data_IF_511707201662
#
_entry.id   IF_511707201662
#
_cell.length_a   1.000
_cell.length_b   1.000
_cell.length_c   1.000
_cell.angle_alpha   90.00
_cell.angle_beta   90.00
_cell.angle_gamma   90.00
#
_symmetry.space_group_name_H-M   'P 1'
#
loop_
_entity.id
_entity.type
_entity.pdbx_description
1 polymer ?
#
# COMPACT_ATOMS: atom_id res chain seq x y z
N UNK A 1 -16.78 36.67 27.27
CA UNK A 1 -17.30 35.01 27.07
C UNK A 1 -15.81 34.32 26.21
N UNK A 2 -16.06 33.21 26.55
CA UNK A 2 -14.58 32.04 26.25
C UNK A 2 -15.14 31.55 24.53
N UNK A 3 -14.26 31.42 23.92
CA UNK A 3 -14.00 30.96 22.37
C UNK A 3 -14.66 29.37 22.40
N UNK A 4 -15.54 29.08 21.91
CA UNK A 4 -15.88 27.76 21.26
C UNK A 4 -14.44 27.26 20.66
N UNK A 5 -14.45 25.56 21.10
CA UNK A 5 -13.16 24.81 20.37
C UNK A 5 -13.10 24.93 18.35
N UNK A 6 -14.47 24.94 18.36
CA UNK A 6 -14.48 25.05 16.66
C UNK A 6 -14.55 26.67 16.00
N UNK A 7 -13.69 27.18 17.47
CA UNK A 7 -13.83 28.93 16.69
C UNK A 7 -12.88 29.04 15.43
N UNK A 8 -13.08 29.63 14.31
CA UNK A 8 -12.46 30.06 13.41
C UNK A 8 -11.28 30.74 13.68
N UNK A 9 -11.40 32.11 14.75
CA UNK A 9 -10.24 32.48 14.94
C UNK A 9 -9.14 31.67 15.95
N UNK A 10 -9.19 30.54 16.76
CA UNK A 10 -8.47 30.05 17.66
C UNK A 10 -8.41 28.96 16.66
N UNK A 11 -8.70 28.38 15.62
CA UNK A 11 -8.60 27.50 14.62
C UNK A 11 -7.52 27.70 13.62
N UNK A 12 -7.71 28.92 12.97
CA UNK A 12 -6.75 29.77 12.39
C UNK A 12 -5.20 29.87 13.26
N UNK A 13 -5.24 30.94 14.43
CA UNK A 13 -3.78 30.46 15.10
C UNK A 13 -3.74 29.12 15.45
N UNK A 14 -4.23 28.54 15.87
CA UNK A 14 -3.87 26.54 15.60
C UNK A 14 -2.54 26.24 14.94
N UNK A 15 -3.37 26.32 13.71
CA UNK A 15 -2.70 26.46 11.94
C UNK A 15 -1.68 26.57 11.55
N UNK A 16 -1.29 28.09 11.91
CA UNK A 16 -0.28 28.70 11.88
C UNK A 16 1.03 28.14 12.98
N UNK A 17 0.28 27.70 14.37
CA UNK A 17 1.32 27.04 14.93
C UNK A 17 1.91 25.86 14.58
N UNK A 18 1.37 24.81 13.94
CA UNK A 18 1.48 23.43 13.58
C UNK A 18 2.46 23.69 11.96
N UNK A 19 1.34 24.45 10.75
CA UNK A 19 1.81 24.11 9.80
C UNK A 19 2.82 25.02 8.75
N UNK A 20 2.63 26.14 10.32
CA UNK A 20 3.32 27.28 9.77
C UNK A 20 5.15 27.05 9.42
N UNK A 21 5.30 27.64 7.92
CA UNK A 21 7.01 27.53 7.41
C UNK A 21 8.08 27.48 8.53
N UNK A 22 7.94 28.14 9.64
CA UNK A 22 9.18 27.96 10.90
C UNK A 22 8.91 27.24 11.80
N UNK A 23 7.54 26.66 12.14
CA UNK A 23 6.82 26.15 13.12
C UNK A 23 7.94 24.78 13.72
N UNK A 24 8.31 25.11 15.15
CA UNK A 24 8.38 24.45 15.81
C UNK A 24 7.70 22.66 15.96
N UNK A 25 6.46 22.55 15.80
CA UNK A 25 5.41 21.30 15.87
C UNK A 25 6.07 20.56 14.37
N UNK A 26 6.18 21.49 13.15
CA UNK A 26 6.44 20.91 11.86
C UNK A 26 7.99 20.39 11.82
N UNK A 27 8.62 20.97 12.72
CA UNK A 27 10.37 20.56 12.84
C UNK A 27 10.01 19.51 13.65
N UNK A 28 9.73 19.13 14.44
CA UNK A 28 9.63 18.16 15.30
C UNK A 28 9.05 17.11 14.51
N UNK A 29 7.51 17.29 14.21
CA UNK A 29 7.28 16.23 13.03
C UNK A 29 8.22 15.45 12.34
N UNK A 30 8.72 16.23 11.38
CA UNK A 30 9.44 15.87 10.49
C UNK A 30 10.68 14.98 10.80
N UNK A 31 11.42 15.86 12.11
CA UNK A 31 12.36 15.10 12.27
C UNK A 31 12.23 13.30 12.71
N UNK A 32 10.82 13.43 13.71
CA UNK A 32 10.64 12.17 14.24
C UNK A 32 10.11 11.49 13.08
N UNK A 33 9.54 11.87 12.03
CA UNK A 33 9.45 11.40 10.58
C UNK A 33 10.71 10.52 10.07
N UNK A 34 11.53 11.26 9.86
CA UNK A 34 12.08 10.69 8.94
C UNK A 34 13.42 9.86 9.99
N UNK A 35 13.38 9.90 11.35
CA UNK A 35 14.17 9.28 12.09
C UNK A 35 13.61 7.51 12.15
N UNK A 36 12.32 7.67 12.04
CA UNK A 36 10.96 6.02 11.25
C UNK A 36 11.24 5.62 10.35
N UNK A 37 11.63 6.57 9.49
CA UNK A 37 11.69 6.00 8.16
C UNK A 37 13.24 5.31 8.11
N UNK A 38 14.12 6.34 8.91
CA UNK A 38 15.68 5.41 8.62
C UNK A 38 15.46 4.02 9.27
N UNK A 39 15.12 3.98 10.59
CA UNK A 39 14.89 2.61 11.38
C UNK A 39 14.18 1.49 10.69
N UNK A 40 13.10 1.80 9.81
CA UNK A 40 12.19 0.95 8.97
C UNK A 40 13.00 0.23 7.99
N UNK A 41 14.12 1.13 7.00
CA UNK A 41 15.06 1.20 6.24
C UNK A 41 15.71 -0.34 7.04
N UNK A 42 16.62 0.64 7.49
CA UNK A 42 17.26 -0.20 8.80
C UNK A 42 17.29 -1.70 9.43
N UNK A 43 15.83 -1.90 9.56
CA UNK A 43 15.19 -3.08 10.12
C UNK A 43 14.75 -4.27 9.22
N UNK A 44 14.27 -3.35 7.83
CA UNK A 44 14.23 -4.16 6.83
C UNK A 44 15.03 -4.53 6.19
N UNK A 45 16.36 -4.12 5.94
CA UNK A 45 18.32 -4.65 5.44
C UNK A 45 17.86 -5.90 6.79
N UNK A 46 18.00 -5.19 8.04
CA UNK A 46 18.14 -6.62 8.96
C UNK A 46 17.67 -7.67 8.70
N UNK A 47 16.48 -7.51 8.74
CA UNK A 47 15.58 -8.44 7.99
C UNK A 47 15.60 -9.89 6.80
N UNK A 48 16.07 -8.95 5.98
CA UNK A 48 16.68 -9.97 4.67
C UNK A 48 18.07 -10.21 4.65
N UNK A 49 18.81 -9.36 5.43
CA UNK A 49 20.20 -10.46 6.28
C UNK A 49 20.06 -11.09 6.70
N UNK A 50 19.47 -11.40 7.77
CA UNK A 50 18.63 -13.02 8.60
C UNK A 50 18.18 -13.92 7.51
N UNK A 51 17.36 -13.29 6.53
CA UNK A 51 16.65 -14.64 5.70
C UNK A 51 17.71 -14.84 4.34
N UNK A 52 19.25 -14.59 4.44
CA UNK A 52 19.81 -14.70 3.78
C UNK A 52 20.25 -13.63 2.01
N UNK A 53 18.90 -13.39 1.71
CA UNK A 53 18.35 -12.29 0.86
C UNK A 53 19.22 -11.84 0.46
N UNK A 54 20.15 -10.82 1.45
CA UNK A 54 21.25 -9.44 1.31
C UNK A 54 22.62 -10.30 1.55
N UNK A 55 23.61 -10.27 0.12
CA UNK A 55 25.10 -10.53 1.08
C UNK A 55 25.77 -9.05 1.61
N UNK A 56 26.59 -9.18 2.46
CA UNK A 56 26.81 -8.53 3.74
C UNK A 56 27.88 -7.42 3.64
N UNK A 57 27.79 -6.55 2.02
CA UNK A 57 27.93 -5.25 1.49
C UNK A 57 27.09 -4.38 0.47
N UNK A 58 26.30 -3.84 1.33
CA UNK A 58 25.85 -2.54 0.85
C UNK A 58 25.79 -1.62 1.63
N UNK A 59 26.88 -0.41 1.19
CA UNK A 59 27.24 0.52 1.50
C UNK A 59 25.92 1.62 0.82
N UNK A 60 25.66 2.89 1.90
CA UNK A 60 24.49 2.94 1.98
C UNK A 60 24.33 4.08 0.58
N UNK A 61 23.46 3.61 -0.54
CA UNK A 61 23.07 4.77 -1.21
C UNK A 61 21.50 3.65 -2.24
N UNK A 62 20.59 4.10 -2.40
CA UNK A 62 19.73 3.47 -3.22
C UNK A 62 19.22 1.92 -2.90
N UNK A 63 19.05 1.68 -1.57
CA UNK A 63 17.81 0.73 -1.89
C UNK A 63 17.06 0.76 -2.60
N UNK A 64 17.25 0.51 -4.20
CA UNK A 64 16.40 0.31 -5.40
C UNK A 64 15.47 -0.96 -4.65
N UNK A 65 14.20 -0.87 -4.42
CA UNK A 65 13.33 -1.66 -4.18
C UNK A 65 13.22 -2.43 -5.36
N UNK A 66 14.12 -2.73 -6.17
CA UNK A 66 13.90 -3.72 -7.17
C UNK A 66 14.28 -5.05 -6.91
N UNK A 67 14.25 -5.84 -5.98
CA UNK A 67 14.26 -7.21 -6.02
C UNK A 67 13.43 -7.96 -6.86
N UNK A 68 13.24 -7.85 -8.08
CA UNK A 68 12.31 -8.76 -8.60
C UNK A 68 12.51 -9.86 -8.20
N UNK A 69 11.59 -10.35 -7.76
CA UNK A 69 11.54 -11.52 -7.30
C UNK A 69 10.76 -12.13 -8.37
N UNK A 70 12.27 -13.03 -8.93
CA UNK A 70 12.32 -13.65 -9.94
C UNK A 70 11.97 -15.52 -9.82
N UNK A 71 10.24 -15.19 -9.55
CA UNK A 71 9.59 -16.44 -9.24
C UNK A 71 9.80 -17.31 -10.78
N UNK A 72 10.76 -17.98 -10.88
CA UNK A 72 10.96 -19.03 -11.69
C UNK A 72 9.31 -19.86 -11.97
N UNK A 73 8.25 -19.18 -12.65
CA UNK A 73 7.29 -19.69 -13.04
C UNK A 73 7.80 -20.23 -14.44
N UNK A 74 8.37 -21.56 -14.61
CA UNK A 74 7.75 -22.70 -15.84
C UNK A 74 6.25 -22.85 -16.20
N UNK A 75 5.44 -21.92 -16.39
CA UNK A 75 4.14 -22.04 -16.46
C UNK A 75 3.37 -20.84 -16.79
N UNK A 76 4.17 -19.82 -17.31
CA UNK A 76 4.08 -18.31 -17.61
C UNK A 76 2.92 -18.57 -18.77
N UNK A 77 1.72 -18.96 -19.12
CA UNK A 77 0.86 -19.05 -19.58
C UNK A 77 0.76 -17.41 -19.65
N UNK A 78 0.56 -17.08 -21.24
CA UNK A 78 0.37 -15.76 -21.72
C UNK A 78 -1.15 -15.45 -20.88
N UNK A 79 -1.01 -14.62 -20.17
CA UNK A 79 -2.34 -13.52 -19.33
C UNK A 79 -2.10 -12.61 -19.91
N UNK A 80 -3.47 -12.94 -20.45
CA UNK A 80 -4.42 -11.56 -21.37
C UNK A 80 -4.55 -10.63 -20.01
N UNK A 81 -3.80 -9.72 -20.13
CA UNK A 81 -4.49 -8.58 -19.74
C UNK A 81 -5.74 -7.72 -19.62
N UNK A 82 -6.10 -8.16 -21.08
CA UNK A 82 -7.44 -7.45 -21.85
C UNK A 82 -8.70 -7.54 -21.15
N UNK A 83 -8.65 -8.62 -19.98
CA UNK A 83 -9.83 -8.85 -19.41
C UNK A 83 -9.90 -8.96 -18.26
N UNK A 84 -10.82 -9.37 -17.62
CA UNK A 84 -11.23 -9.47 -15.87
C UNK A 84 -10.21 -10.22 -15.49
N UNK A 85 -9.28 -10.72 -14.78
CA UNK A 85 -8.21 -11.33 -13.78
C UNK A 85 -9.24 -12.64 -13.82
N UNK A 86 -8.78 -14.10 -13.95
CA UNK A 86 -9.49 -14.85 -14.21
C UNK A 86 -9.94 -15.28 -12.23
N UNK A 87 -10.23 -14.76 -11.44
CA UNK A 87 -10.73 -14.79 -9.90
C UNK A 87 -11.76 -16.08 -10.11
N UNK A 88 -11.89 -17.06 -9.34
CA UNK A 88 -12.41 -18.24 -8.91
C UNK A 88 -13.93 -17.95 -8.52
N UNK A 89 -14.12 -16.26 -8.09
CA UNK A 89 -15.28 -15.86 -8.36
C UNK A 89 -16.12 -15.45 -9.52
N UNK A 90 -15.10 -14.90 -10.32
CA UNK A 90 -15.57 -14.73 -11.91
C UNK A 90 -16.36 -15.99 -12.51
N UNK A 91 -15.76 -17.33 -12.71
CA UNK A 91 -15.93 -18.74 -12.87
C UNK A 91 -16.86 -19.26 -12.29
N UNK A 92 -17.05 -18.74 -10.69
CA UNK A 92 -18.09 -19.23 -10.15
C UNK A 92 -19.65 -18.41 -10.61
N UNK A 93 -19.63 -16.84 -10.83
CA UNK A 93 -20.69 -16.28 -11.03
C UNK A 93 -21.09 -16.88 -12.63
N UNK A 94 -20.14 -17.58 -13.58
CA UNK A 94 -20.70 -17.49 -14.85
C UNK A 94 -21.42 -18.90 -14.61
N UNK A 95 -20.70 -19.64 -13.79
CA UNK A 95 -20.90 -21.60 -13.29
C UNK A 95 -22.33 -21.68 -12.46
N UNK A 96 -22.41 -20.17 -12.09
CA UNK A 96 -23.55 -20.32 -11.18
C UNK A 96 -24.89 -19.95 -12.10
N UNK A 97 -24.76 -18.73 -12.59
CA UNK A 97 -25.49 -17.99 -13.68
C UNK A 97 -26.18 -18.88 -14.42
N UNK A 98 -25.37 -20.25 -15.49
CA UNK A 98 -25.52 -21.15 -16.27
C UNK A 98 -26.46 -22.18 -15.69
N UNK A 99 -26.14 -22.94 -13.89
CA UNK A 99 -26.87 -24.07 -13.91
C UNK A 99 -27.74 -23.46 -13.20
N UNK A 100 -28.23 -22.26 -12.72
CA UNK A 100 -29.74 -21.70 -12.79
C UNK A 100 -30.34 -21.76 -13.74
N UNK A 101 -29.82 -20.98 -15.01
CA UNK A 101 -30.92 -20.78 -16.28
C UNK A 101 -31.01 -22.38 -16.75
N UNK A 102 -30.26 -23.55 -16.62
CA UNK A 102 -30.59 -24.66 -17.15
C UNK A 102 -31.63 -25.77 -16.03
N UNK A 103 -31.31 -25.53 -14.73
CA UNK A 103 -32.41 -26.25 -13.66
C UNK A 103 -33.84 -25.37 -13.64
N UNK A 104 -34.31 -23.87 -14.15
CA UNK A 104 -35.21 -23.27 -14.07
C UNK A 104 -35.86 -22.96 -15.57
N UNK A 105 -36.00 -24.30 -15.97
CA UNK A 105 -36.48 -24.30 -17.46
C UNK A 105 -37.91 -23.52 -17.81
N UNK A 106 -38.26 -22.58 -16.80
CA UNK A 106 -39.39 -21.75 -17.38
C UNK A 106 -39.34 -20.39 -17.54
N UNK A 107 -39.48 -20.68 -18.55
CA UNK A 107 -38.91 -19.58 -19.84
C UNK A 107 -37.25 -18.60 -19.47
N UNK A 108 -36.53 -18.03 -20.96
CA UNK A 108 -36.54 -16.79 -21.46
C UNK A 108 -36.23 -16.79 -22.64
N UNK A 109 -37.18 -16.69 -23.49
CA UNK A 109 -36.67 -15.88 -24.80
C UNK A 109 -35.19 -15.26 -24.38
#
# INVERSE_FOLDING_TARGET
MAHSARSKSKLKAKAAKISGKNSDYLKLNEARRNRLADKLKENLIKQKQAKGELATDVDGDAVDVAAEDKMDDDSASKVSTAGWRSSRHNQYKKNHATKKSKKNKTMKF
#
